data_IF_416152554963
#
_entry.id   IF_416152554963
#
_cell.length_a   1.000
_cell.length_b   1.000
_cell.length_c   1.000
_cell.angle_alpha   90.00
_cell.angle_beta   90.00
_cell.angle_gamma   90.00
#
_symmetry.space_group_name_H-M   'P 1'
#
loop_
_entity.id
_entity.type
_entity.pdbx_description
1 polymer ?
#
# COMPACT_ATOMS: atom_id res chain seq x y z
N UNK A 1 -12.16 -13.67 5.88
CA UNK A 1 -11.63 -14.72 6.66
C UNK A 1 -10.78 -15.73 5.86
N UNK A 2 -10.16 -16.18 6.33
CA UNK A 2 -8.64 -17.64 5.70
C UNK A 2 -8.07 -18.08 6.35
N UNK A 3 -8.10 -19.42 6.83
CA UNK A 3 -7.39 -20.12 7.74
C UNK A 3 -6.34 -20.47 6.79
N UNK A 4 -4.92 -20.25 6.74
CA UNK A 4 -3.46 -20.59 6.57
C UNK A 4 -2.66 -21.37 7.40
N UNK A 5 -2.34 -22.24 7.47
CA UNK A 5 -1.70 -23.31 8.43
C UNK A 5 -2.01 -22.98 9.80
N UNK A 6 -3.62 -23.03 10.13
CA UNK A 6 -3.58 -23.12 11.48
C UNK A 6 -3.71 -21.56 12.11
N UNK A 7 -3.28 -20.35 11.21
CA UNK A 7 -3.19 -18.71 11.51
C UNK A 7 -5.35 -18.69 10.69
N UNK A 8 -5.86 -17.88 11.64
CA UNK A 8 -7.14 -17.48 11.02
C UNK A 8 -6.52 -15.73 10.38
N UNK A 9 -6.96 -15.44 9.36
CA UNK A 9 -7.04 -13.91 8.95
C UNK A 9 -7.54 -13.41 7.92
N UNK A 10 -8.26 -12.18 9.15
CA UNK A 10 -9.52 -11.69 8.61
C UNK A 10 -8.88 -10.61 7.53
N UNK A 11 -9.74 -10.22 6.73
CA UNK A 11 -9.68 -9.11 5.51
C UNK A 11 -10.52 -8.06 5.42
N UNK A 12 -10.19 -6.60 5.65
CA UNK A 12 -11.05 -5.72 5.78
C UNK A 12 -10.73 -4.72 4.29
N UNK A 13 -11.53 -4.24 3.74
CA UNK A 13 -11.76 -3.50 2.69
C UNK A 13 -12.18 -2.11 2.33
N UNK A 14 -11.68 -1.10 2.45
CA UNK A 14 -12.66 0.51 2.32
C UNK A 14 -11.76 1.22 1.20
N UNK A 15 -12.45 2.01 0.82
CA UNK A 15 -12.18 3.61 0.48
C UNK A 15 -12.92 4.39 0.36
N UNK A 16 -12.36 5.70 0.63
CA UNK A 16 -12.69 7.14 1.01
C UNK A 16 -13.39 7.56 0.16
N UNK A 17 -13.43 7.01 -1.59
CA UNK A 17 -14.29 7.86 -2.47
C UNK A 17 -14.35 6.65 -3.84
N UNK A 18 -15.30 6.84 -4.30
CA UNK A 18 -15.38 6.57 -5.45
C UNK A 18 -15.19 7.33 -6.49
N UNK A 19 -14.44 8.63 -6.75
CA UNK A 19 -13.90 9.22 -7.86
C UNK A 19 -15.32 10.26 -8.25
N UNK A 20 -15.91 10.66 -7.84
CA UNK A 20 -17.00 11.66 -7.66
C UNK A 20 -18.55 10.66 -8.38
N UNK A 21 -18.45 9.51 -8.56
CA UNK A 21 -19.25 8.94 -9.11
C UNK A 21 -20.63 8.70 -8.28
N UNK A 22 -20.22 8.40 -6.87
CA UNK A 22 -21.78 8.99 -5.77
C UNK A 22 -22.37 9.23 -5.98
N UNK A 23 -22.40 10.24 -6.77
CA UNK A 23 -23.56 10.93 -7.70
C UNK A 23 -24.90 10.41 -8.62
N UNK A 24 -23.85 8.80 -9.15
CA UNK A 24 -24.39 8.58 -10.17
C UNK A 24 -25.08 7.09 -9.93
N UNK A 25 -25.09 7.15 -8.18
CA UNK A 25 -26.10 5.87 -8.17
C UNK A 25 -26.54 5.82 -6.51
N UNK A 26 -27.78 5.59 -5.61
CA UNK A 26 -28.74 6.02 -5.00
C UNK A 26 -27.53 5.25 -3.82
N UNK A 27 -27.69 6.42 -2.60
CA UNK A 27 -27.15 6.07 -1.69
C UNK A 27 -26.53 4.14 -1.00
N UNK A 28 -28.25 3.88 -0.95
CA UNK A 28 -28.87 2.56 -0.89
C UNK A 28 -27.92 1.33 -1.54
N UNK A 29 -27.88 1.54 -2.45
CA UNK A 29 -27.47 0.94 -3.69
C UNK A 29 -25.83 0.65 -3.54
N UNK A 30 -25.13 1.86 -3.22
CA UNK A 30 -24.21 2.30 -3.04
C UNK A 30 -23.26 1.74 -1.81
N UNK A 31 -23.83 1.76 -0.81
CA UNK A 31 -23.57 1.23 0.55
C UNK A 31 -23.53 -0.46 1.00
N UNK A 32 -24.40 -1.13 -0.59
CA UNK A 32 -24.91 -2.42 -0.52
C UNK A 32 -23.56 -2.99 -1.42
N UNK A 33 -22.72 -1.96 -1.72
CA UNK A 33 -22.20 -2.76 -3.06
C UNK A 33 -20.09 -2.64 -2.81
N UNK A 34 -20.07 -0.93 -2.08
CA UNK A 34 -19.24 -0.61 -1.59
C UNK A 34 -19.01 0.01 -0.18
N UNK A 35 -17.82 -0.51 0.41
CA UNK A 35 -17.64 -0.56 1.81
C UNK A 35 -16.65 1.01 1.89
N UNK A 36 -17.37 2.30 1.69
CA UNK A 36 -16.85 3.45 2.09
C UNK A 36 -16.16 3.20 3.43
N UNK A 37 -15.32 4.03 3.88
CA UNK A 37 -14.72 4.25 5.13
C UNK A 37 -15.62 5.23 5.95
N UNK A 38 -16.37 4.66 7.07
CA UNK A 38 -17.20 4.79 7.77
C UNK A 38 -16.47 4.44 8.95
N UNK A 39 -16.33 4.78 10.30
CA UNK A 39 -15.58 4.24 11.48
C UNK A 39 -16.36 3.16 12.36
N UNK A 40 -17.97 3.47 13.01
CA UNK A 40 -18.50 2.85 12.82
C UNK A 40 -18.48 1.61 12.66
N UNK A 41 -19.02 1.46 10.75
CA UNK A 41 -18.85 0.31 10.25
C UNK A 41 -17.64 -0.70 10.58
N UNK A 42 -16.33 -0.23 10.29
CA UNK A 42 -15.06 -0.52 10.64
C UNK A 42 -14.77 -0.84 11.82
N UNK A 43 -15.22 -0.72 12.70
CA UNK A 43 -15.04 -0.95 14.35
C UNK A 43 -16.05 -2.64 14.33
N UNK A 44 -17.56 -1.66 13.92
CA UNK A 44 -18.16 -3.39 13.74
C UNK A 44 -17.30 -4.88 13.25
N UNK A 45 -16.86 -4.67 12.24
CA UNK A 45 -16.15 -5.22 11.19
C UNK A 45 -14.59 -5.68 11.86
N UNK A 46 -14.41 -5.37 12.81
CA UNK A 46 -12.73 -5.41 13.41
C UNK A 46 -13.83 -6.45 14.56
N UNK A 47 -14.39 -6.13 15.47
CA UNK A 47 -14.87 -6.88 16.43
C UNK A 47 -15.84 -8.20 15.85
N UNK A 48 -16.24 -8.16 14.89
CA UNK A 48 -16.62 -9.38 14.51
C UNK A 48 -15.71 -10.39 13.91
N UNK A 49 -14.23 -9.62 13.73
CA UNK A 49 -13.55 -10.54 12.83
C UNK A 49 -12.79 -10.90 14.69
N UNK A 50 -12.69 -10.28 15.15
CA UNK A 50 -12.46 -10.77 16.84
C UNK A 50 -13.21 -11.91 17.04
N UNK A 51 -14.74 -11.78 17.11
CA UNK A 51 -15.52 -12.75 17.96
C UNK A 51 -15.37 -14.24 16.99
N UNK A 52 -14.82 -13.73 15.74
CA UNK A 52 -14.74 -14.95 14.74
C UNK A 52 -13.67 -15.86 15.46
N UNK A 53 -12.49 -14.97 16.67
CA UNK A 53 -11.38 -15.82 16.45
C UNK A 53 -9.83 -15.34 15.68
N UNK A 54 -9.91 -14.51 14.65
CA UNK A 54 -8.90 -13.70 14.21
C UNK A 54 -7.45 -13.67 14.67
N UNK A 55 -6.67 -14.71 14.26
CA UNK A 55 -4.99 -14.27 14.90
C UNK A 55 -4.55 -13.03 14.46
N UNK A 56 -4.80 -12.45 12.98
CA UNK A 56 -4.12 -11.25 12.39
C UNK A 56 -5.74 -10.60 11.28
N UNK A 57 -5.72 -9.26 11.34
CA UNK A 57 -6.43 -8.50 10.85
C UNK A 57 -5.89 -7.69 10.21
N UNK A 58 -6.28 -7.87 8.82
CA UNK A 58 -5.42 -6.90 7.70
C UNK A 58 -6.38 -5.84 7.09
N UNK A 59 -6.06 -4.59 6.83
CA UNK A 59 -7.13 -3.85 6.35
C UNK A 59 -6.14 -3.47 5.47
N UNK A 60 -6.64 -3.47 4.37
CA UNK A 60 -6.95 -2.87 2.74
C UNK A 60 -7.30 -1.49 2.63
N UNK A 61 -6.40 0.31 2.84
CA UNK A 61 -7.08 0.79 2.79
C UNK A 61 -7.05 1.98 1.38
N UNK A 62 -7.96 2.68 0.89
CA UNK A 62 -7.88 2.93 -0.17
C UNK A 62 -8.32 4.75 -0.09
N UNK A 63 -7.33 5.31 0.22
CA UNK A 63 -7.20 6.74 1.10
C UNK A 63 -6.04 7.80 0.93
N UNK A 64 -6.04 8.68 1.40
CA UNK A 64 -5.08 9.94 1.19
C UNK A 64 -5.42 10.92 -0.12
N UNK A 65 -4.09 11.46 -0.58
CA UNK A 65 -4.30 12.89 -1.29
C UNK A 65 -3.13 12.04 -2.75
N UNK A 66 -3.94 12.25 -3.51
CA UNK A 66 -3.01 12.16 -5.00
C UNK A 66 -1.89 12.27 -4.77
N UNK A 67 -0.82 11.96 -5.10
CA UNK A 67 0.73 12.02 -5.38
C UNK A 67 1.81 13.06 -4.34
N UNK A 68 0.85 12.83 -3.18
CA UNK A 68 1.33 12.94 -1.80
C UNK A 68 2.17 12.27 -1.42
N UNK A 69 3.80 12.38 -1.32
CA UNK A 69 4.63 11.61 -0.98
C UNK A 69 4.82 11.01 0.62
N UNK A 70 3.73 11.89 1.49
CA UNK A 70 3.41 12.02 2.81
C UNK A 70 2.18 11.85 3.37
N UNK A 71 1.50 11.05 4.09
CA UNK A 71 0.50 10.87 4.21
C UNK A 71 -0.06 11.95 4.85
N UNK A 72 -1.48 11.88 4.80
CA UNK A 72 -1.99 13.31 5.66
C UNK A 72 -2.80 12.80 6.74
N UNK A 73 -2.76 13.57 7.70
CA UNK A 73 -2.72 14.65 9.10
C UNK A 73 -4.10 12.78 9.56
N UNK A 74 -5.39 13.25 8.31
CA UNK A 74 -6.50 12.27 8.46
C UNK A 74 -6.19 10.91 8.58
N UNK A 75 -5.12 10.13 7.76
CA UNK A 75 -4.48 8.88 7.16
C UNK A 75 -3.92 8.57 8.69
N UNK A 76 -2.81 9.53 9.34
CA UNK A 76 -2.49 9.31 11.01
C UNK A 76 -3.32 8.86 11.80
N UNK A 77 -4.21 9.70 11.80
CA UNK A 77 -5.59 9.42 12.97
C UNK A 77 -6.06 8.53 12.81
N UNK A 78 -6.91 7.86 11.40
CA UNK A 78 -7.36 6.74 11.07
C UNK A 78 -6.40 5.59 11.17
N UNK A 79 -5.77 5.06 11.03
CA UNK A 79 -4.38 4.28 10.67
C UNK A 79 -3.96 4.25 12.86
N UNK A 80 -3.79 4.91 13.65
CA UNK A 80 -3.81 4.96 14.53
C UNK A 80 -5.47 4.00 15.75
N UNK A 81 -6.42 4.39 15.29
CA UNK A 81 -7.72 4.53 15.75
C UNK A 81 -8.24 2.88 14.91
N UNK A 82 -7.50 2.36 14.25
CA UNK A 82 -7.30 1.17 13.52
C UNK A 82 -6.86 0.28 14.21
N UNK A 83 -5.35 0.93 14.07
CA UNK A 83 -4.03 -0.07 15.32
C UNK A 83 -4.55 -0.69 16.57
N UNK A 84 -5.19 0.41 17.48
CA UNK A 84 -5.49 0.39 18.14
C UNK A 84 -6.64 -0.30 19.19
N UNK A 85 -7.48 -0.75 17.93
CA UNK A 85 -9.01 -1.54 17.64
C UNK A 85 -8.59 -2.57 17.31
N UNK A 86 -7.58 -3.09 16.81
CA UNK A 86 -7.04 -4.43 17.04
C UNK A 86 -6.50 -4.84 15.52
N UNK A 87 -6.83 -3.84 14.79
CA UNK A 87 -5.72 -4.12 12.86
C UNK A 87 -4.51 -4.36 13.74
N UNK A 88 -3.54 -5.66 12.50
CA UNK A 88 -2.23 -5.76 12.86
C UNK A 88 -1.47 -5.14 11.96
N UNK A 89 -2.51 -4.91 10.65
CA UNK A 89 -1.70 -4.59 9.32
C UNK A 89 -2.43 -3.88 8.47
N UNK A 90 -1.97 -2.93 8.29
CA UNK A 90 -2.76 -1.41 6.79
C UNK A 90 -1.86 -1.70 5.79
N UNK A 91 -2.65 -2.00 4.62
CA UNK A 91 -2.20 -1.55 3.61
C UNK A 91 -2.71 -0.73 2.76
N UNK A 92 -2.22 0.75 2.45
CA UNK A 92 -2.87 1.44 1.78
C UNK A 92 -2.36 1.69 0.12
N UNK A 93 -3.31 2.14 -0.19
CA UNK A 93 -3.42 3.02 -1.58
C UNK A 93 -4.09 3.82 -1.60
N UNK A 94 -4.03 3.90 -3.51
CA UNK A 94 -4.46 5.50 -3.48
C UNK A 94 -3.72 6.75 -3.91
N UNK A 95 -2.87 6.69 -3.34
CA UNK A 95 -2.38 8.31 -4.04
C UNK A 95 -1.60 8.45 -5.01
N UNK A 96 -1.11 7.00 -5.60
CA UNK A 96 -0.58 6.76 -6.54
C UNK A 96 0.99 7.02 -6.82
N UNK A 97 1.60 6.83 -5.53
CA UNK A 97 3.12 7.29 -5.13
C UNK A 97 3.26 6.17 -3.83
N UNK A 98 4.78 6.00 -3.41
CA UNK A 98 4.76 5.45 -2.28
C UNK A 98 4.45 6.20 -1.54
N UNK A 99 4.45 6.29 -0.14
CA UNK A 99 3.86 7.10 1.06
C UNK A 99 4.80 5.82 2.55
N UNK A 100 5.24 6.86 3.01
CA UNK A 100 6.20 5.79 4.40
C UNK A 100 5.47 4.33 4.89
N UNK A 101 5.90 4.11 5.06
CA UNK A 101 5.93 2.41 6.12
C UNK A 101 6.29 2.40 7.74
N UNK A 102 5.53 2.09 8.29
CA UNK A 102 6.16 1.85 10.23
C UNK A 102 5.78 0.81 10.25
N UNK A 103 6.66 0.69 11.34
CA UNK A 103 6.34 -0.60 12.61
C UNK A 103 5.82 0.52 13.63
N UNK A 104 5.09 -0.38 14.88
CA UNK A 104 4.52 0.48 15.93
C UNK A 104 4.17 -0.28 16.66
N UNK A 105 4.39 -0.04 18.36
CA UNK A 105 4.21 -1.16 19.24
C UNK A 105 2.58 -0.44 19.49
N UNK A 106 1.57 -1.78 19.87
CA UNK A 106 0.47 -1.46 20.63
C UNK A 106 0.22 -2.76 21.33
N UNK A 107 0.11 -2.24 22.66
CA UNK A 107 -0.32 -3.47 23.49
C UNK A 107 0.68 -4.40 23.70
N UNK A 108 1.96 -4.62 23.58
CA UNK A 108 3.24 -4.90 23.36
C UNK A 108 3.26 -6.11 22.25
N UNK A 109 2.61 -5.58 21.18
CA UNK A 109 2.49 -6.31 19.93
C UNK A 109 3.01 -5.45 18.98
N UNK A 110 4.37 -6.11 18.12
CA UNK A 110 4.45 -5.12 16.77
C UNK A 110 3.14 -4.85 15.68
N UNK A 111 2.48 -3.81 15.34
CA UNK A 111 1.99 -4.01 14.26
C UNK A 111 2.61 -3.04 12.69
N UNK A 112 1.96 -3.33 11.87
CA UNK A 112 2.49 -2.56 10.40
C UNK A 112 1.59 -2.02 9.84
N UNK A 113 2.14 -0.64 9.20
CA UNK A 113 1.31 0.29 8.57
C UNK A 113 2.03 0.62 7.20
N UNK A 114 1.79 0.77 5.83
CA UNK A 114 2.04 1.27 4.95
C UNK A 114 0.91 2.16 4.29
N UNK A 115 1.01 3.42 4.85
CA UNK A 115 0.28 4.33 3.80
C UNK A 115 -0.15 4.44 2.79
N UNK A 116 0.65 4.46 2.02
CA UNK A 116 0.65 4.35 0.06
C UNK A 116 1.77 3.10 -0.24
N UNK A 117 0.86 2.09 -1.22
CA UNK A 117 2.19 1.06 -1.76
C UNK A 117 2.43 1.98 -3.13
N UNK A 118 2.19 2.75 -3.88
CA UNK A 118 2.48 3.23 -4.99
C UNK A 118 1.47 2.36 -6.06
N UNK A 119 2.01 2.53 -7.09
CA UNK A 119 1.22 2.04 -8.26
C UNK A 119 2.38 0.57 -8.79
N UNK A 120 1.01 -0.35 -8.57
CA UNK A 120 1.03 -2.08 -9.48
C UNK A 120 1.78 -2.06 -10.85
N UNK A 121 0.46 -1.62 -11.26
CA UNK A 121 0.44 -1.58 -12.94
C UNK A 121 -0.28 -0.41 -13.23
N UNK A 122 0.35 1.09 -13.72
CA UNK A 122 -0.61 2.44 -14.50
C UNK A 122 -0.07 2.56 -15.73
N UNK A 123 -0.68 3.54 -16.01
CA UNK A 123 -0.31 4.47 -17.40
C UNK A 123 -0.41 5.90 -16.62
N UNK A 124 -0.17 6.11 -15.47
CA UNK A 124 0.54 7.41 -14.98
C UNK A 124 1.79 7.20 -14.86
N UNK A 125 2.62 8.27 -15.86
CA UNK A 125 3.94 8.74 -15.84
C UNK A 125 4.00 9.66 -16.05
N UNK A 126 5.26 10.58 -16.04
CA UNK A 126 5.77 11.43 -16.77
C UNK A 126 5.14 11.99 -18.11
N UNK A 127 5.32 11.05 -19.09
CA UNK A 127 4.79 11.36 -20.90
C UNK A 127 3.49 11.20 -20.86
N UNK A 128 2.51 10.59 -19.57
CA UNK A 128 0.97 10.83 -19.61
C UNK A 128 0.47 12.25 -18.54
N UNK A 129 1.22 12.66 -17.65
CA UNK A 129 0.72 13.19 -16.66
C UNK A 129 0.72 14.69 -16.92
N UNK A 130 1.87 14.79 -17.67
CA UNK A 130 2.68 16.33 -18.14
C UNK A 130 1.65 16.89 -18.54
N UNK A 131 1.26 16.34 -19.54
CA UNK A 131 -0.03 16.87 -20.86
C UNK A 131 -1.04 17.32 -19.88
N UNK A 132 -1.60 16.56 -19.10
CA UNK A 132 -2.48 17.04 -18.33
C UNK A 132 -2.17 17.83 -17.00
N UNK A 133 -1.08 18.53 -16.53
CA UNK A 133 -1.01 19.51 -15.96
C UNK A 133 -0.42 19.41 -14.76
N UNK A 134 0.36 18.07 -14.86
CA UNK A 134 0.79 17.15 -13.55
C UNK A 134 2.32 17.65 -13.77
N UNK A 135 3.15 18.68 -12.93
CA UNK A 135 4.76 18.69 -12.75
C UNK A 135 5.42 17.77 -12.75
N UNK A 136 6.54 17.45 -13.78
CA UNK A 136 7.30 15.85 -14.14
C UNK A 136 7.97 15.68 -12.90
N UNK A 137 8.47 16.70 -11.92
CA UNK A 137 8.69 16.53 -10.17
C UNK A 137 7.86 15.35 -9.89
N UNK A 138 6.30 15.71 -9.89
CA UNK A 138 5.00 15.18 -9.00
C UNK A 138 5.27 14.06 -9.77
N UNK A 139 4.70 13.70 -11.51
CA UNK A 139 4.49 12.32 -12.56
C UNK A 139 5.83 11.53 -12.09
N UNK A 140 7.30 11.93 -11.77
CA UNK A 140 7.50 11.07 -11.83
C UNK A 140 8.01 9.46 -10.82
N UNK A 141 6.91 10.54 -9.35
CA UNK A 141 7.24 9.32 -8.46
C UNK A 141 5.78 7.81 -8.44
N UNK A 142 4.94 8.40 -9.88
CA UNK A 142 3.89 7.42 -10.37
C UNK A 142 4.19 6.44 -10.83
N UNK A 143 5.68 6.28 -11.31
CA UNK A 143 5.80 5.14 -11.79
C UNK A 143 6.71 4.05 -10.67
N UNK A 144 6.39 4.61 -9.65
CA UNK A 144 7.34 3.48 -8.54
C UNK A 144 5.96 2.82 -7.36
N UNK A 145 6.26 1.93 -7.50
CA UNK A 145 5.81 0.54 -6.39
C UNK A 145 6.17 -0.10 -5.24
N UNK A 146 5.73 -0.57 -4.38
CA UNK A 146 6.55 -1.75 -3.90
C UNK A 146 5.24 -2.45 -3.75
N UNK A 147 6.27 -4.11 -3.70
CA UNK A 147 5.34 -5.16 -2.89
C UNK A 147 5.69 -5.58 -1.20
N UNK A 148 5.20 -5.42 -0.49
CA UNK A 148 5.43 -5.66 0.87
C UNK A 148 5.52 -7.05 0.63
N UNK A 149 6.56 -7.57 1.33
CA UNK A 149 6.33 -9.42 2.04
C UNK A 149 6.03 -9.35 3.35
N UNK A 150 5.28 -9.98 4.14
CA UNK A 150 5.30 -9.82 5.58
C UNK A 150 5.32 -11.24 5.98
N UNK A 151 6.39 -11.20 6.81
CA UNK A 151 6.46 -13.19 7.19
C UNK A 151 5.59 -12.76 8.57
N UNK A 152 4.79 -13.78 8.66
CA UNK A 152 3.83 -13.59 9.77
C UNK A 152 4.18 -15.56 10.61
N UNK A 153 4.29 -15.62 11.76
CA UNK A 153 5.03 -16.32 12.31
C UNK A 153 3.83 -17.13 13.47
N UNK A 154 3.43 -18.40 13.93
CA UNK A 154 2.80 -18.68 15.12
C UNK A 154 3.61 -19.39 15.94
N UNK A 155 3.58 -18.97 17.21
CA UNK A 155 4.47 -20.17 18.20
C UNK A 155 3.50 -21.44 18.86
N UNK A 156 4.42 -22.37 18.42
CA UNK A 156 3.62 -23.54 18.96
C UNK A 156 3.46 -24.24 19.67
N UNK A 157 3.95 -23.74 21.20
CA UNK A 157 3.79 -23.74 22.39
C UNK A 157 2.87 -22.34 23.16
N UNK A 158 2.83 -21.65 22.44
CA UNK A 158 2.23 -20.25 22.93
C UNK A 158 0.67 -20.11 22.59
N UNK A 159 0.91 -20.82 21.04
CA UNK A 159 -0.49 -20.29 20.22
C UNK A 159 -0.07 -18.89 19.60
N UNK A 160 0.77 -18.05 19.96
CA UNK A 160 0.69 -16.40 19.72
C UNK A 160 1.42 -16.52 18.33
N UNK A 161 0.59 -15.45 17.79
CA UNK A 161 1.01 -15.13 16.82
C UNK A 161 1.24 -13.53 15.92
N UNK A 162 2.33 -13.24 15.02
CA UNK A 162 3.05 -12.43 15.03
C UNK A 162 3.81 -12.09 14.11
N UNK A 163 4.21 -10.53 13.90
CA UNK A 163 4.62 -10.05 12.62
C UNK A 163 6.25 -10.46 12.77
N UNK A 164 6.70 -11.32 12.05
CA UNK A 164 8.37 -11.47 12.21
C UNK A 164 9.16 -10.83 11.55
N UNK A 165 8.93 -10.40 10.53
CA UNK A 165 9.62 -9.24 9.45
C UNK A 165 8.64 -8.91 8.23
N UNK A 166 9.24 -8.08 7.37
CA UNK A 166 8.52 -7.28 6.69
C UNK A 166 9.63 -6.46 5.42
N UNK A 167 9.48 -7.48 4.58
CA UNK A 167 10.22 -7.47 3.20
C UNK A 167 9.80 -6.16 2.14
N UNK A 168 10.54 -5.57 1.70
CA UNK A 168 10.05 -4.48 0.02
C UNK A 168 10.85 -5.10 -1.19
N UNK A 169 9.94 -5.35 -2.13
CA UNK A 169 10.13 -5.38 -3.24
C UNK A 169 10.34 -4.41 -4.23
N UNK A 170 10.83 -3.12 -4.60
CA UNK A 170 11.07 -2.04 -5.44
C UNK A 170 10.32 -2.43 -6.94
N UNK A 171 9.42 -1.81 -7.34
CA UNK A 171 9.04 -1.90 -8.39
C UNK A 171 8.74 -0.47 -9.02
N UNK A 172 9.20 -0.76 -10.44
CA UNK A 172 9.31 0.44 -11.48
C UNK A 172 8.03 -0.10 -12.52
N UNK A 173 6.88 0.31 -12.71
CA UNK A 173 5.85 0.56 -13.97
C UNK A 173 6.59 1.32 -15.05
N UNK A 174 6.46 0.75 -16.21
CA UNK A 174 7.12 1.07 -17.41
C UNK A 174 5.69 0.94 -18.11
N UNK A 175 5.47 1.55 -19.61
CA UNK A 175 4.41 1.85 -20.80
C UNK A 175 5.31 1.70 -21.58
N UNK A 176 5.53 1.60 -23.28
CA UNK A 176 6.18 1.68 -24.17
C UNK A 176 5.53 0.84 -25.02
N UNK A 177 5.92 0.58 -26.58
CA UNK A 177 5.12 0.51 -27.66
C UNK A 177 6.14 -0.78 -27.99
N UNK A 178 5.35 -1.60 -28.32
CA UNK A 178 5.73 -2.94 -28.71
C UNK A 178 6.07 -2.89 -30.58
N UNK A 179 6.55 -3.97 -30.98
CA UNK A 179 6.93 -3.91 -32.54
C UNK A 179 6.02 -3.76 -33.39
N UNK A 180 4.45 -4.14 -32.96
CA UNK A 180 3.55 -3.58 -34.17
C UNK A 180 2.95 -2.63 -33.84
N UNK A 181 3.03 -1.46 -32.91
CA UNK A 181 2.79 -0.50 -33.15
C UNK A 181 1.48 -0.21 -31.81
N UNK A 182 1.31 -1.92 -30.75
CA UNK A 182 0.58 -2.09 -29.37
C UNK A 182 1.16 -1.35 -28.27
N UNK A 183 0.25 -1.26 -27.22
CA UNK A 183 0.92 -0.64 -26.14
C UNK A 183 1.46 -1.86 -24.80
N UNK A 184 2.27 -1.81 -24.71
CA UNK A 184 2.95 -2.72 -23.53
C UNK A 184 2.95 -2.15 -21.95
N UNK A 185 2.40 -2.58 -21.22
CA UNK A 185 2.99 -2.23 -19.31
C UNK A 185 3.37 -3.27 -18.89
N UNK A 186 4.64 -3.02 -18.58
CA UNK A 186 5.96 -4.02 -18.12
C UNK A 186 6.11 -3.40 -16.35
N UNK A 187 5.55 -3.91 -15.19
CA UNK A 187 6.07 -4.39 -14.34
C UNK A 187 7.66 -4.71 -13.80
N UNK A 188 8.90 -3.83 -13.52
CA UNK A 188 9.84 -4.45 -13.03
C UNK A 188 10.11 -4.28 -11.77
N UNK A 189 10.99 -5.85 -11.23
CA UNK A 189 11.08 -6.20 -10.18
C UNK A 189 12.69 -5.05 -10.42
N UNK A 190 12.73 -4.08 -9.37
CA UNK A 190 13.99 -3.28 -9.93
C UNK A 190 15.03 -4.06 -10.01
N UNK A 191 15.53 -4.74 -8.42
CA UNK A 191 16.35 -5.59 -8.09
C UNK A 191 17.01 -6.91 -9.23
N UNK A 192 16.58 -7.09 -10.35
CA UNK A 192 16.22 -8.03 -11.17
C UNK A 192 16.60 -7.86 -12.54
N UNK A 193 16.11 -6.41 -12.63
CA UNK A 193 16.51 -5.74 -13.89
C UNK A 193 17.66 -4.55 -14.08
N UNK A 194 17.83 -3.84 -12.81
CA UNK A 194 18.50 -2.40 -12.79
C UNK A 194 20.33 -2.95 -13.39
N UNK A 195 20.69 -4.20 -13.35
CA UNK A 195 21.92 -4.37 -14.05
C UNK A 195 21.33 -5.34 -15.18
N UNK A 196 20.68 -5.42 -16.20
CA UNK A 196 20.76 -6.09 -17.45
C UNK A 196 20.99 -5.23 -18.33
N UNK A 197 20.89 -5.71 -19.54
CA UNK A 197 21.54 -5.31 -20.99
C UNK A 197 20.14 -5.38 -21.63
N UNK A 198 19.01 -5.78 -21.31
CA UNK A 198 18.11 -5.48 -21.84
C UNK A 198 17.29 -4.15 -22.01
N UNK A 199 17.85 -3.46 -20.92
CA UNK A 199 17.13 -2.41 -20.82
C UNK A 199 18.31 -0.86 -20.61
N UNK A 200 17.13 0.15 -21.92
CA UNK A 200 18.40 0.87 -22.00
C UNK A 200 18.94 2.52 -20.72
N UNK A 201 19.76 3.14 -21.10
CA UNK A 201 20.42 3.91 -19.75
C UNK A 201 18.93 4.61 -19.29
N UNK A 202 18.38 5.30 -20.15
CA UNK A 202 17.08 6.09 -19.89
C UNK A 202 16.06 5.58 -18.47
N UNK A 203 15.85 4.24 -19.03
CA UNK A 203 14.78 3.43 -18.15
C UNK A 203 16.03 3.14 -17.22
N UNK A 204 17.03 2.44 -16.68
CA UNK A 204 17.64 2.38 -15.70
C UNK A 204 18.03 3.88 -14.76
N UNK A 205 18.25 4.70 -15.50
CA UNK A 205 18.72 6.01 -14.47
C UNK A 205 17.31 6.58 -13.81
N UNK A 206 15.94 6.33 -13.87
CA UNK A 206 14.45 6.44 -14.08
C UNK A 206 14.35 5.06 -12.61
N UNK A 207 14.99 3.75 -12.98
CA UNK A 207 15.14 2.54 -11.97
C UNK A 207 15.65 2.64 -10.62
N UNK A 208 16.88 3.53 -11.23
CA UNK A 208 17.75 3.99 -10.31
C UNK A 208 17.09 4.79 -8.84
N UNK A 209 16.79 5.46 -9.46
CA UNK A 209 15.69 7.34 -8.99
C UNK A 209 14.75 6.22 -8.24
N UNK A 210 13.74 5.34 -8.99
CA UNK A 210 13.14 5.05 -8.12
C UNK A 210 13.01 3.98 -6.87
N UNK A 211 14.29 3.43 -7.15
CA UNK A 211 14.78 2.63 -6.05
C UNK A 211 14.81 3.28 -4.76
N UNK A 212 15.75 4.57 -5.27
CA UNK A 212 16.59 5.52 -3.86
C UNK A 212 15.32 5.59 -3.63
N UNK A 213 13.93 6.18 -4.13
CA UNK A 213 12.67 7.10 -3.59
C UNK A 213 12.09 6.01 -2.33
N UNK A 214 11.95 4.79 -3.26
CA UNK A 214 11.33 3.83 -2.32
C UNK A 214 12.15 3.70 -1.26
N UNK A 215 13.68 3.16 -1.46
CA UNK A 215 14.53 3.16 0.15
C UNK A 215 14.32 4.08 1.27
N UNK A 216 14.22 5.62 0.76
CA UNK A 216 13.88 6.55 1.41
C UNK A 216 12.67 6.27 2.30
N UNK A 217 11.39 6.37 1.58
CA UNK A 217 10.16 6.20 1.61
C UNK A 217 10.05 4.80 2.92
N UNK A 218 10.68 3.81 2.64
CA UNK A 218 10.69 2.57 3.79
C UNK A 218 12.28 2.96 4.73
N UNK A 219 12.90 3.44 4.65
CA UNK A 219 14.27 3.87 5.89
C UNK A 219 13.70 5.26 6.78
N UNK A 220 12.44 5.64 6.25
CA UNK A 220 11.88 6.71 7.89
C UNK A 220 11.88 5.21 9.06
N UNK A 221 12.28 4.33 9.36
CA UNK A 221 12.44 3.61 10.45
C UNK A 221 14.00 3.02 10.66
N UNK A 222 14.86 3.99 10.86
CA UNK A 222 16.11 4.15 11.09
C UNK A 222 16.51 5.37 12.17
N UNK A 223 15.41 6.18 12.32
CA UNK A 223 15.83 7.70 12.81
C UNK A 223 15.06 8.02 14.23
N UNK A 224 14.35 7.41 14.62
CA UNK A 224 14.02 7.31 15.94
C UNK A 224 14.21 6.52 16.89
N UNK A 225 15.31 6.18 17.65
CA UNK A 225 15.60 5.13 18.14
C UNK A 225 17.04 6.45 18.79
N UNK A 226 16.51 7.08 18.85
CA UNK A 226 17.81 7.85 20.02
C UNK A 226 17.32 9.45 20.33
N UNK A 227 17.16 9.09 21.54
CA UNK A 227 16.95 10.04 23.03
C UNK A 227 15.90 10.02 23.79
#
# INVERSE_FOLDING_TARGET
MKDVKGIKIAFLAYTEMVNGLESTMKPEDLDSMINIINEEKIFEDIAYAKGKNADIIIASMHWGDEYARVQAGRQEVLADKLLSAGVDIILGSHPHVIQPAQRMEYDGKTKYVIYSMGNFISNQRIETLVPYGIGEETSKYTEDGVIVDINIEKNGETGEVTIKDVGYIPLWVYKGTTADGGTEHVVYPIMEYIESNDINDKTKARMQRSLKDTAMQMKVLQGSSAE
#
